data_IF_346790401148
#
_entry.id   IF_346790401148
#
_cell.length_a   1.000
_cell.length_b   1.000
_cell.length_c   1.000
_cell.angle_alpha   90.00
_cell.angle_beta   90.00
_cell.angle_gamma   90.00
#
_symmetry.space_group_name_H-M   'P 1'
#
loop_
_entity.id
_entity.type
_entity.pdbx_description
1 polymer ?
#
# COMPACT_ATOMS: atom_id res chain seq x y z
N UNK A 1 15.55 -23.08 2.63
CA UNK A 1 14.33 -22.30 3.45
C UNK A 1 13.46 -22.41 3.46
N UNK A 2 12.21 -22.64 4.04
CA UNK A 2 10.69 -22.25 3.42
C UNK A 2 10.65 -20.55 3.42
N UNK A 3 10.05 -20.57 2.56
CA UNK A 3 9.29 -19.28 2.50
C UNK A 3 8.54 -18.95 3.22
N UNK A 4 8.59 -17.51 4.30
CA UNK A 4 7.77 -17.11 5.14
C UNK A 4 6.46 -16.90 4.66
N UNK A 5 5.35 -17.29 5.44
CA UNK A 5 3.89 -17.44 4.86
C UNK A 5 3.31 -15.76 5.17
N UNK A 6 2.71 -15.35 4.17
CA UNK A 6 2.40 -13.61 3.97
C UNK A 6 1.80 -13.43 5.56
N UNK A 7 0.79 -14.32 6.25
CA UNK A 7 0.67 -13.51 6.90
C UNK A 7 1.46 -13.51 8.54
N UNK A 8 2.49 -14.05 8.07
CA UNK A 8 4.11 -14.16 9.47
C UNK A 8 4.57 -12.90 8.90
N UNK A 9 4.38 -12.51 7.63
CA UNK A 9 5.38 -11.34 7.32
C UNK A 9 4.52 -10.12 7.57
N UNK A 10 3.28 -9.88 8.28
CA UNK A 10 2.28 -8.53 8.23
C UNK A 10 1.54 -8.75 9.69
N UNK A 11 1.84 -9.93 10.16
CA UNK A 11 1.07 -10.14 11.52
C UNK A 11 1.26 -8.90 12.36
N UNK A 12 2.56 -7.99 12.85
CA UNK A 12 2.98 -7.60 13.55
C UNK A 12 2.72 -5.77 13.37
N UNK A 13 2.80 -5.52 12.10
CA UNK A 13 1.68 -4.55 11.48
C UNK A 13 0.26 -4.21 11.46
N UNK A 14 -0.24 -5.37 11.16
CA UNK A 14 -1.70 -5.45 10.89
C UNK A 14 -2.72 -5.46 12.45
N UNK A 15 -1.58 -5.78 13.51
CA UNK A 15 -1.93 -6.37 14.45
C UNK A 15 -2.00 -4.98 15.38
N UNK A 16 -1.06 -4.10 14.71
CA UNK A 16 -0.77 -2.68 15.52
C UNK A 16 -1.93 -1.92 15.59
N UNK A 17 -2.18 -0.75 16.81
CA UNK A 17 -3.74 -0.33 16.97
C UNK A 17 -3.18 0.85 15.89
N UNK A 18 -2.17 1.36 15.23
CA UNK A 18 -2.08 2.49 14.82
C UNK A 18 -2.27 1.77 13.31
N UNK A 19 -1.79 0.60 12.78
CA UNK A 19 -2.22 -0.06 11.60
C UNK A 19 -3.94 -0.14 11.31
N UNK A 20 -4.95 -0.60 12.52
CA UNK A 20 -6.05 -1.03 12.48
C UNK A 20 -7.35 0.33 12.46
N UNK A 21 -6.36 1.64 12.46
CA UNK A 21 -6.84 3.04 12.13
C UNK A 21 -7.25 2.96 10.72
N UNK A 22 -6.45 2.50 9.73
CA UNK A 22 -7.17 2.31 8.34
C UNK A 22 -8.21 1.78 7.91
N UNK A 23 -8.95 0.63 9.17
CA UNK A 23 -10.32 0.46 8.78
C UNK A 23 -11.50 1.47 8.88
N UNK A 24 -11.04 2.22 9.11
CA UNK A 24 -11.76 3.84 9.23
C UNK A 24 -12.24 4.23 8.16
N UNK A 25 -10.96 4.56 7.15
CA UNK A 25 -11.23 5.26 6.18
C UNK A 25 -11.44 4.52 5.03
N UNK A 26 -12.63 5.29 4.24
CA UNK A 26 -12.65 4.30 2.84
C UNK A 26 -12.00 4.55 1.97
N UNK A 27 -11.10 3.74 1.18
CA UNK A 27 -10.44 3.68 -0.35
C UNK A 27 -11.42 4.21 -1.59
N UNK A 28 -12.36 2.59 -1.85
CA UNK A 28 -13.04 2.70 -3.09
C UNK A 28 -14.62 2.61 -2.45
N UNK A 29 -15.72 2.59 -3.23
CA UNK A 29 -16.98 2.56 -2.73
C UNK A 29 -17.18 1.33 -1.91
N UNK A 30 -16.17 0.62 -2.06
CA UNK A 30 -16.92 -0.71 -1.63
C UNK A 30 -15.56 -1.81 -0.33
N UNK A 31 -14.51 -0.88 -0.22
CA UNK A 31 -13.30 -0.89 0.21
C UNK A 31 -13.14 0.08 1.53
N UNK A 32 -12.01 -0.38 2.14
CA UNK A 32 -11.50 0.58 3.05
C UNK A 32 -9.57 0.52 2.82
N UNK A 33 -9.10 1.71 3.35
CA UNK A 33 -7.57 1.24 3.41
C UNK A 33 -6.76 0.48 3.84
N UNK A 34 -7.46 -0.29 5.00
CA UNK A 34 -7.04 -1.22 5.40
C UNK A 34 -6.88 -3.02 4.74
N UNK A 35 -8.10 -3.08 3.81
CA UNK A 35 -8.17 -4.25 3.03
C UNK A 35 -7.27 -3.87 1.65
N UNK A 36 -7.51 -2.57 1.13
CA UNK A 36 -7.07 -2.27 0.32
C UNK A 36 -5.40 -2.84 0.15
N UNK A 37 -4.73 -2.38 1.30
CA UNK A 37 -3.08 -2.64 1.78
C UNK A 37 -2.77 -3.69 1.39
N UNK A 38 -3.59 -4.64 2.34
CA UNK A 38 -3.52 -5.92 2.53
C UNK A 38 -3.23 -7.01 1.42
N UNK A 39 -4.25 -6.31 0.30
CA UNK A 39 -4.44 -6.70 -0.86
C UNK A 39 -3.44 -6.70 -1.79
N UNK A 40 -2.85 -5.51 -1.94
CA UNK A 40 -1.77 -4.86 -2.52
C UNK A 40 -0.22 -5.41 -2.10
N UNK A 41 -0.44 -5.76 -0.81
CA UNK A 41 0.88 -6.32 -0.27
C UNK A 41 0.83 -7.86 -0.30
N UNK A 42 -0.43 -8.43 -0.90
CA UNK A 42 -0.69 -9.69 -1.04
C UNK A 42 -0.71 -10.20 -1.98
N UNK A 43 -0.67 -9.22 -3.62
CA UNK A 43 -0.34 -9.04 -5.01
C UNK A 43 1.43 -9.43 -4.93
N UNK A 44 2.08 -8.27 -4.20
CA UNK A 44 3.36 -7.97 -4.07
C UNK A 44 3.56 -9.56 -3.57
N UNK A 45 3.39 -10.24 -2.77
CA UNK A 45 3.99 -11.39 -2.29
C UNK A 45 3.96 -12.58 -3.18
N UNK A 46 2.49 -12.31 -3.62
CA UNK A 46 2.68 -13.80 -4.52
C UNK A 46 3.45 -13.38 -6.34
N UNK A 47 3.81 -11.81 -5.85
CA UNK A 47 5.02 -11.56 -7.52
C UNK A 47 6.38 -12.29 -7.25
N UNK A 48 6.28 -11.93 -6.15
CA UNK A 48 7.97 -12.11 -5.58
C UNK A 48 8.34 -13.91 -5.19
N UNK A 49 7.22 -14.29 -4.67
CA UNK A 49 7.12 -15.78 -4.64
C UNK A 49 7.38 -16.69 -6.47
N UNK A 50 6.39 -15.98 -7.10
CA UNK A 50 6.20 -16.67 -8.31
C UNK A 50 7.93 -16.45 -9.28
N UNK A 51 8.37 -15.27 -9.35
CA UNK A 51 9.75 -14.62 -10.01
C UNK A 51 10.61 -14.91 -8.93
N UNK A 52 10.85 -15.24 -7.62
CA UNK A 52 11.86 -15.64 -7.21
C UNK A 52 13.08 -13.73 -7.27
N UNK A 53 12.17 -12.93 -6.43
CA UNK A 53 12.83 -11.68 -6.45
C UNK A 53 14.11 -11.87 -5.70
N UNK A 54 15.20 -11.11 -6.14
CA UNK A 54 16.39 -10.83 -5.09
C UNK A 54 15.98 -10.26 -3.77
N UNK A 55 15.22 -9.44 -3.73
CA UNK A 55 14.61 -8.40 -2.67
C UNK A 55 14.14 -9.17 -1.57
N UNK A 56 14.72 -9.19 -0.14
CA UNK A 56 14.07 -9.54 0.86
C UNK A 56 12.56 -9.40 0.87
N UNK A 57 12.11 -10.92 1.04
CA UNK A 57 10.34 -11.06 1.05
C UNK A 57 9.62 -9.64 2.03
N UNK A 58 10.42 -10.02 2.86
CA UNK A 58 9.62 -8.94 4.74
C UNK A 58 9.65 -7.31 4.16
N UNK A 59 10.66 -7.11 3.14
CA UNK A 59 10.85 -5.77 3.24
C UNK A 59 9.90 -5.32 2.02
N UNK A 60 9.92 -6.13 0.92
CA UNK A 60 9.05 -5.93 -0.30
C UNK A 60 7.54 -5.59 0.44
N UNK A 61 7.22 -7.02 0.95
CA UNK A 61 5.71 -6.99 1.79
C UNK A 61 5.21 -5.67 2.50
N UNK A 62 6.12 -5.91 3.44
CA UNK A 62 5.53 -4.30 4.37
C UNK A 62 5.98 -3.13 3.78
N UNK A 63 6.51 -3.11 2.70
CA UNK A 63 6.39 -1.65 1.94
C UNK A 63 5.39 -1.73 1.54
N UNK A 64 4.80 -2.46 0.76
CA UNK A 64 3.89 -2.26 0.05
C UNK A 64 2.47 -2.25 0.59
N UNK A 65 2.54 -2.69 1.98
CA UNK A 65 1.65 -2.58 2.56
C UNK A 65 1.01 -1.61 3.37
N UNK A 66 2.38 -0.61 3.38
CA UNK A 66 2.57 0.68 4.13
C UNK A 66 2.43 1.52 2.72
N UNK A 67 2.07 1.52 1.47
CA UNK A 67 1.86 2.41 0.25
C UNK A 67 1.23 3.38 0.84
N UNK A 68 -0.17 3.14 1.42
CA UNK A 68 -1.08 4.12 1.79
C UNK A 68 -1.68 4.40 3.08
N UNK A 69 -0.59 4.52 3.94
CA UNK A 69 -0.59 4.56 5.23
C UNK A 69 -1.18 5.97 5.60
N UNK A 70 -2.00 6.83 5.23
CA UNK A 70 -2.66 7.91 5.39
C UNK A 70 -4.14 7.85 6.28
N UNK A 71 -4.23 8.46 7.12
CA UNK A 71 -5.43 8.32 8.30
C UNK A 71 -5.88 9.66 7.98
N UNK A 72 -6.65 9.72 7.07
CA UNK A 72 -8.02 10.83 6.88
C UNK A 72 -8.67 10.34 6.09
N UNK A 73 -10.46 11.10 5.75
CA UNK A 73 -11.31 11.02 4.87
C UNK A 73 -10.73 12.00 3.41
N UNK A 74 -11.79 11.71 2.49
CA UNK A 74 -11.68 12.56 1.71
C UNK A 74 -13.47 12.77 1.40
N UNK A 75 -13.83 13.56 1.68
CA UNK A 75 -15.49 13.92 1.63
C UNK A 75 -15.75 14.71 0.33
N UNK A 76 -16.08 14.33 -0.78
CA UNK A 76 -17.19 15.01 -1.89
C UNK A 76 -16.72 16.87 -2.53
N UNK A 77 -15.06 16.94 -2.26
CA UNK A 77 -14.25 18.04 -2.92
C UNK A 77 -13.18 17.81 -3.60
N UNK A 78 -13.56 18.30 -5.04
CA UNK A 78 -13.04 17.53 -6.02
C UNK A 78 -11.27 18.35 -5.90
N UNK A 79 -11.11 19.14 -5.67
CA UNK A 79 -10.08 19.86 -5.33
C UNK A 79 -9.38 19.30 -4.33
N UNK A 80 -10.04 18.91 -3.07
CA UNK A 80 -9.39 18.09 -2.00
C UNK A 80 -8.95 17.13 -2.75
N UNK A 81 -9.88 15.93 -3.69
CA UNK A 81 -9.42 14.83 -4.27
C UNK A 81 -8.00 15.26 -4.84
N UNK A 82 -8.42 16.30 -5.60
CA UNK A 82 -7.19 16.57 -6.83
C UNK A 82 -5.51 16.66 -5.91
N UNK A 83 -5.95 17.50 -4.81
CA UNK A 83 -4.64 17.81 -4.12
C UNK A 83 -4.15 16.10 -2.98
N UNK A 84 -5.24 15.57 -2.55
CA UNK A 84 -4.62 14.21 -2.21
C UNK A 84 -4.01 13.35 -3.06
N UNK A 85 -4.22 13.09 -4.37
CA UNK A 85 -3.37 12.10 -4.93
C UNK A 85 -1.62 12.68 -5.08
N UNK A 86 -1.54 14.14 -5.11
CA UNK A 86 -0.47 14.28 -4.90
C UNK A 86 0.42 14.16 -3.53
N UNK A 87 -0.73 14.23 -2.08
CA UNK A 87 0.09 14.79 -1.13
C UNK A 87 -0.02 13.40 -0.41
N UNK A 88 -1.06 12.56 -0.78
CA UNK A 88 -0.72 11.27 0.15
C UNK A 88 0.08 10.23 0.07
N UNK A 89 1.02 10.11 -1.17
CA UNK A 89 2.52 9.26 -0.61
C UNK A 89 3.12 10.49 0.49
N UNK A 90 3.18 11.36 0.56
CA UNK A 90 3.92 12.26 1.77
C UNK A 90 3.61 11.63 2.71
N UNK A 91 2.55 11.62 3.04
CA UNK A 91 1.42 11.89 4.36
C UNK A 91 1.86 10.84 4.38
N UNK A 92 1.30 9.20 4.03
CA UNK A 92 1.52 7.99 4.26
C UNK A 92 2.99 7.51 4.50
N UNK A 93 4.02 8.75 3.92
CA UNK A 93 5.53 8.25 4.26
C UNK A 93 5.45 8.86 5.90
N UNK A 94 5.41 10.16 6.15
CA UNK A 94 5.65 10.45 7.55
C UNK A 94 5.34 10.27 8.30
N UNK A 95 3.58 9.37 8.09
CA UNK A 95 3.15 8.43 9.22
C UNK A 95 4.00 7.08 9.27
N UNK A 96 3.98 6.23 8.50
CA UNK A 96 5.26 5.24 8.51
C UNK A 96 6.38 5.28 9.39
N UNK A 97 6.83 6.50 8.67
CA UNK A 97 8.18 6.77 9.72
C UNK A 97 8.22 7.11 10.83
N UNK A 98 6.70 7.30 11.29
CA UNK A 98 6.46 7.81 12.67
C UNK A 98 6.57 6.71 13.62
N UNK A 99 5.82 5.28 13.14
CA UNK A 99 5.10 4.19 13.29
C UNK A 99 6.00 3.22 13.32
N UNK A 100 6.94 3.45 12.56
CA UNK A 100 7.56 2.36 12.13
C UNK A 100 9.10 2.54 11.61
N UNK A 101 9.34 3.27 12.59
CA UNK A 101 10.85 3.69 12.23
C UNK A 101 12.10 2.91 11.67
N UNK A 102 12.10 1.80 11.45
CA UNK A 102 12.77 0.80 10.98
C UNK A 102 12.86 0.69 9.17
N UNK A 103 11.95 1.27 8.45
CA UNK A 103 11.91 1.53 7.47
C UNK A 103 13.50 1.66 6.79
N UNK A 104 13.70 0.50 5.60
CA UNK A 104 14.51 0.66 4.60
C UNK A 104 14.42 2.01 3.70
N UNK A 105 15.27 2.55 2.67
CA UNK A 105 15.46 3.67 2.06
C UNK A 105 14.33 2.74 0.73
N UNK A 106 14.50 1.63 0.61
CA UNK A 106 13.64 0.77 -0.53
C UNK A 106 12.40 0.92 -0.11
N UNK A 107 11.87 0.65 1.62
CA UNK A 107 10.30 0.70 1.63
C UNK A 107 10.02 1.99 1.55
N UNK A 108 10.90 3.37 2.09
CA UNK A 108 9.99 4.92 1.87
C UNK A 108 9.99 5.26 0.46
N UNK A 109 10.92 4.55 -0.81
CA UNK A 109 10.59 5.09 -2.02
C UNK A 109 9.32 4.50 -2.41
N UNK A 110 9.24 2.68 -2.07
CA UNK A 110 7.63 2.40 -2.39
C UNK A 110 6.80 2.95 -2.11
N UNK A 111 6.95 3.90 -0.75
CA UNK A 111 5.30 4.51 -0.55
C UNK A 111 5.88 5.86 -0.98
N UNK A 112 6.57 6.72 -0.91
CA UNK A 112 6.53 8.21 -1.42
C UNK A 112 6.56 8.18 -3.14
N UNK A 113 6.52 6.95 -3.72
CA UNK A 113 6.59 6.96 -5.40
C UNK A 113 5.42 6.20 -6.07
N UNK A 114 4.85 5.45 -5.38
CA UNK A 114 3.51 4.40 -5.40
C UNK A 114 2.52 5.21 -6.69
N UNK A 115 2.33 6.72 -7.00
CA UNK A 115 1.26 7.37 -7.72
C UNK A 115 1.78 7.78 -8.85
N UNK A 116 3.15 7.12 -9.35
CA UNK A 116 3.96 7.66 -10.59
C UNK A 116 2.78 6.99 -11.47
N UNK A 117 2.40 7.16 -12.67
CA UNK A 117 2.88 8.81 -13.54
C UNK A 117 1.87 9.82 -12.62
N UNK A 118 1.38 9.80 -12.42
CA UNK A 118 0.29 11.08 -11.79
C UNK A 118 0.98 11.72 -10.82
N UNK A 119 1.95 11.40 -10.27
CA UNK A 119 3.14 12.14 -9.40
C UNK A 119 3.89 11.51 -10.28
N UNK A 120 5.27 13.02 -10.69
CA UNK A 120 6.04 12.93 -12.18
C UNK A 120 7.53 12.02 -12.09
N UNK A 121 7.47 12.12 -10.22
CA UNK A 121 9.06 11.38 -10.07
C UNK A 121 8.69 9.57 -10.24
N UNK A 122 9.47 9.07 -10.67
CA UNK A 122 9.50 7.67 -11.36
C UNK A 122 10.03 7.11 -9.61
N UNK A 123 9.46 5.59 -9.38
CA UNK A 123 10.33 4.52 -8.33
C UNK A 123 11.88 4.97 -8.53
N UNK A 124 12.09 4.49 -7.93
CA UNK A 124 13.88 4.42 -7.87
C UNK A 124 14.41 3.04 -8.44
N UNK A 125 13.72 2.17 -7.45
CA UNK A 125 13.72 0.31 -7.53
C UNK A 125 12.78 -0.05 -8.33
N UNK A 126 12.95 -1.49 -8.94
CA UNK A 126 11.95 -2.43 -9.32
C UNK A 126 10.50 -2.36 -8.45
N UNK A 127 11.03 -2.76 -7.32
CA UNK A 127 10.02 -3.07 -5.89
C UNK A 127 9.30 -2.12 -6.41
N UNK A 128 9.41 -0.51 -6.43
CA UNK A 128 8.58 0.62 -6.18
C UNK A 128 7.64 0.63 -7.36
N UNK A 129 8.16 0.27 -8.31
CA UNK A 129 7.49 0.18 -9.97
C UNK A 129 6.27 -1.12 -9.83
N UNK A 130 6.88 -2.21 -9.07
CA UNK A 130 5.49 -3.31 -8.78
C UNK A 130 4.62 -2.55 -7.42
N UNK A 131 4.78 -1.78 -6.46
CA UNK A 131 3.94 -1.11 -5.99
C UNK A 131 2.79 -0.66 -6.39
N UNK A 132 3.46 0.94 -6.91
CA UNK A 132 3.03 1.47 -8.57
C UNK A 132 1.74 0.26 -9.07
N UNK A 133 2.34 -0.60 -10.09
CA UNK A 133 1.50 -1.28 -10.51
C UNK A 133 0.74 -2.43 -10.06
N UNK A 134 0.63 -3.05 -8.69
CA UNK A 134 -0.11 -3.57 -8.05
C UNK A 134 -1.30 -2.72 -7.42
N UNK A 135 -0.84 -1.67 -6.94
CA UNK A 135 -1.95 -0.58 -6.38
C UNK A 135 -2.64 -0.17 -7.39
N UNK A 136 -2.63 0.10 -8.74
CA UNK A 136 -3.12 0.48 -9.55
C UNK A 136 -4.02 -1.07 -9.90
N UNK A 137 -3.72 -2.30 -10.13
CA UNK A 137 -4.05 -3.06 -10.47
C UNK A 137 -5.90 -3.78 -9.60
N UNK A 138 -5.05 -3.55 -7.59
CA UNK A 138 -6.09 -3.34 -6.96
C UNK A 138 -7.35 -2.39 -6.73
N UNK A 139 -7.01 -1.09 -7.07
CA UNK A 139 -7.86 -0.25 -7.33
C UNK A 139 -8.59 -0.41 -8.45
N UNK A 140 -8.70 -0.81 -9.61
CA UNK A 140 -9.35 -1.00 -10.78
C UNK A 140 -10.24 -2.36 -9.78
N UNK A 141 -9.61 -3.36 -9.85
CA UNK A 141 -10.82 -4.79 -9.46
C UNK A 141 -11.28 -3.82 -8.12
N UNK A 142 -11.29 -3.45 -7.27
CA UNK A 142 -12.06 -2.95 -5.77
C UNK A 142 -13.29 -1.88 -6.26
N UNK A 143 -13.07 -1.20 -7.77
CA UNK A 143 -14.17 -0.59 -8.47
C UNK A 143 -15.12 -1.04 -9.51
N UNK A 144 -14.36 -2.47 -9.77
CA UNK A 144 -15.58 -2.84 -10.86
C UNK A 144 -16.02 -4.36 -9.65
N UNK A 145 -15.63 -4.86 -9.09
CA UNK A 145 -16.80 -5.69 -7.88
C UNK A 145 -17.71 -5.54 -7.74
N UNK A 146 -18.66 -5.89 -8.26
CA UNK A 146 -20.18 -5.70 -7.67
C UNK A 146 -19.83 -6.83 -6.16
N UNK A 147 -20.64 -5.75 -5.36
CA UNK A 147 -21.06 -6.30 -4.47
C UNK A 147 -21.99 -7.45 -4.48
N UNK A 148 -21.84 -9.05 -4.39
CA UNK A 148 -22.85 -9.88 -4.48
C UNK A 148 -23.48 -9.73 -3.13
N UNK A 149 -25.00 -8.94 -3.78
CA UNK A 149 -25.83 -8.75 -2.81
C UNK A 149 -26.10 -10.73 -1.98
N UNK A 150 -25.92 -10.76 -1.38
CA UNK A 150 -26.27 -11.89 -0.34
C UNK A 150 -27.90 -11.42 0.35
#
# INVERSE_FOLDING_TARGET
METPSFYFLIKDIVKSDNFKEMKKYKHHKNTNLFRHSIKVAYLCYKHHIKHKMKIDIKEFVQGALLHDYYLYNLHGDQIKHKLHLYKHPRVALNNAIKNFPDLTATQQDMILRHMFPITPLPPKTFAGFLVCFYDKVASIDDRFKRVKKK
#
